data_IF_256313507161
#
_entry.id   IF_256313507161
#
_cell.length_a   1.000
_cell.length_b   1.000
_cell.length_c   1.000
_cell.angle_alpha   90.00
_cell.angle_beta   90.00
_cell.angle_gamma   90.00
#
_symmetry.space_group_name_H-M   'P 1'
#
loop_
_entity.id
_entity.type
_entity.pdbx_description
1 polymer ?
#
# COMPACT_ATOMS: atom_id res chain seq x y z
N UNK A 1 -24.10 -5.67 -1.17
CA UNK A 1 -22.20 -6.21 -0.86
C UNK A 1 -21.37 -5.74 -1.99
N UNK A 2 -20.74 -5.13 -1.34
CA UNK A 2 -19.78 -4.14 -2.25
C UNK A 2 -18.53 -5.10 -2.80
N UNK A 3 -18.20 -5.50 -3.53
CA UNK A 3 -17.39 -5.76 -4.97
C UNK A 3 -16.41 -4.88 -5.41
N UNK A 4 -15.55 -3.71 -4.67
CA UNK A 4 -15.25 -3.21 -5.16
C UNK A 4 -13.38 -2.84 -5.43
N UNK A 5 -12.95 -4.20 -4.17
CA UNK A 5 -12.12 -4.67 -4.03
C UNK A 5 -11.51 -6.15 -5.18
N UNK A 6 -10.67 -6.21 -5.12
CA UNK A 6 -10.07 -7.38 -5.82
C UNK A 6 -9.89 -7.97 -4.62
N UNK A 7 -10.06 -9.57 -4.46
CA UNK A 7 -9.53 -10.40 -3.64
C UNK A 7 -8.48 -10.16 -2.95
N UNK A 8 -7.34 -9.95 -4.02
CA UNK A 8 -5.65 -9.78 -3.38
C UNK A 8 -5.42 -8.76 -2.76
N UNK A 9 -6.34 -7.53 -2.93
CA UNK A 9 -6.73 -6.25 -2.17
C UNK A 9 -7.06 -6.15 -0.78
N UNK A 10 -7.87 -7.29 -0.86
CA UNK A 10 -9.10 -7.46 0.52
C UNK A 10 -8.02 -8.24 1.42
N UNK A 11 -6.72 -9.19 0.57
CA UNK A 11 -5.98 -10.04 1.54
C UNK A 11 -5.12 -9.04 2.14
N UNK A 12 -4.77 -7.86 1.18
CA UNK A 12 -3.83 -7.03 1.67
C UNK A 12 -4.70 -6.37 2.56
N UNK A 13 -5.43 -5.99 2.79
CA UNK A 13 -5.87 -4.94 3.62
C UNK A 13 -6.20 -6.06 5.25
N UNK A 14 -6.16 -6.97 5.13
CA UNK A 14 -5.87 -7.98 6.01
C UNK A 14 -4.63 -8.12 6.94
N UNK A 15 -3.27 -8.42 5.78
CA UNK A 15 -2.00 -8.69 6.05
C UNK A 15 -1.61 -6.94 6.60
N UNK A 16 -2.17 -6.18 6.17
CA UNK A 16 -1.43 -4.20 6.78
C UNK A 16 -1.76 -4.49 8.31
N UNK A 17 -3.10 -5.05 8.42
CA UNK A 17 -3.75 -4.90 9.37
C UNK A 17 -2.53 -5.56 10.67
N UNK A 18 -2.41 -7.07 10.19
CA UNK A 18 -1.42 -8.03 11.01
C UNK A 18 -0.01 -7.00 11.04
N UNK A 19 0.52 -6.55 9.94
CA UNK A 19 1.73 -5.75 10.25
C UNK A 19 1.75 -4.76 11.11
N UNK A 20 0.28 -4.06 11.04
CA UNK A 20 0.65 -2.80 12.04
C UNK A 20 0.41 -3.21 13.65
N UNK A 21 -0.17 -4.32 13.96
CA UNK A 21 -0.37 -4.93 14.80
C UNK A 21 1.58 -5.87 15.44
N UNK A 22 2.28 -6.66 14.44
CA UNK A 22 3.24 -7.08 14.53
C UNK A 22 4.38 -5.74 14.76
N UNK A 23 4.09 -4.72 14.46
CA UNK A 23 4.77 -3.39 14.96
C UNK A 23 4.47 -2.65 15.65
N UNK A 24 3.42 -2.57 16.16
CA UNK A 24 2.90 -2.10 17.74
C UNK A 24 2.12 -1.03 17.00
N UNK A 25 1.80 -0.44 15.90
CA UNK A 25 1.23 0.81 15.46
C UNK A 25 -0.43 0.67 15.68
N UNK A 26 -0.51 1.76 15.91
CA UNK A 26 -2.20 2.11 16.27
C UNK A 26 -3.16 2.33 15.17
N UNK A 27 -2.45 2.32 14.27
CA UNK A 27 -3.28 2.49 13.06
C UNK A 27 -2.82 2.08 11.83
N UNK A 28 -4.22 1.25 10.89
CA UNK A 28 -3.06 0.93 9.34
C UNK A 28 -2.84 2.50 8.69
N UNK A 29 -1.52 2.58 8.52
CA UNK A 29 -1.75 3.64 7.61
C UNK A 29 -1.30 3.19 6.08
N UNK A 30 -1.29 4.03 5.15
CA UNK A 30 -0.76 3.87 3.78
C UNK A 30 1.01 2.73 3.89
N UNK A 31 1.39 3.08 4.73
CA UNK A 31 3.06 2.43 5.18
C UNK A 31 2.88 0.62 5.17
N UNK A 32 1.52 0.72 5.88
CA UNK A 32 1.05 -0.95 6.24
C UNK A 32 0.51 -1.44 5.23
N UNK A 33 -0.94 -0.58 3.95
CA UNK A 33 -0.76 -1.24 3.12
C UNK A 33 0.12 -1.45 1.75
N UNK A 34 1.28 -0.48 2.00
CA UNK A 34 2.51 -1.07 1.12
C UNK A 34 3.14 -2.42 1.65
N UNK A 35 3.64 -2.41 2.98
CA UNK A 35 4.07 -3.39 3.78
C UNK A 35 3.06 -4.62 3.26
N UNK A 36 1.73 -4.68 3.72
CA UNK A 36 0.71 -6.15 2.96
C UNK A 36 1.05 -6.30 1.75
N UNK A 37 0.80 -5.54 0.66
CA UNK A 37 1.36 -5.54 -0.40
C UNK A 37 2.72 -6.56 -0.69
N UNK A 38 3.60 -5.69 -0.29
CA UNK A 38 5.42 -6.75 -0.13
C UNK A 38 4.90 -7.96 0.23
N UNK A 39 3.88 -8.13 1.40
CA UNK A 39 4.22 -9.31 2.32
C UNK A 39 3.55 -10.52 1.12
N UNK A 40 2.61 -9.83 0.76
CA UNK A 40 1.48 -10.80 -0.49
C UNK A 40 2.38 -10.98 -1.53
N UNK A 41 3.29 -10.68 -2.07
CA UNK A 41 3.95 -10.49 -3.02
C UNK A 41 3.71 -10.65 -4.44
N UNK A 42 2.46 -10.88 -4.59
CA UNK A 42 2.11 -10.73 -5.70
C UNK A 42 1.37 -9.67 -6.79
N UNK A 43 0.55 -9.83 -7.58
CA UNK A 43 -0.46 -8.65 -8.48
C UNK A 43 0.44 -7.80 -8.57
N UNK A 44 -0.30 -7.14 -9.62
CA UNK A 44 0.42 -6.23 -10.97
C UNK A 44 1.42 -5.09 -10.06
N UNK A 45 0.91 -4.98 -9.33
CA UNK A 45 1.66 -3.43 -8.68
C UNK A 45 3.04 -4.03 -8.05
N UNK A 46 3.45 -5.64 -7.52
CA UNK A 46 4.63 -6.03 -7.37
C UNK A 46 5.21 -6.31 -8.98
N UNK A 47 4.77 -6.63 -9.89
CA UNK A 47 5.66 -6.76 -11.14
C UNK A 47 5.58 -5.40 -11.98
N UNK A 48 5.09 -4.66 -11.48
CA UNK A 48 5.47 -3.03 -12.20
C UNK A 48 6.66 -2.48 -11.25
N UNK A 49 6.98 -2.76 -9.73
CA UNK A 49 7.60 -2.72 -9.05
C UNK A 49 8.80 -3.07 -9.46
N UNK A 50 8.90 -4.51 -9.74
CA UNK A 50 10.36 -5.81 -10.04
C UNK A 50 10.18 -5.31 -11.44
N UNK A 51 9.58 -4.83 -12.26
CA UNK A 51 9.90 -4.20 -13.86
C UNK A 51 10.71 -2.83 -13.46
N UNK A 52 10.37 -1.81 -12.56
CA UNK A 52 11.19 -0.72 -12.17
C UNK A 52 12.41 -0.95 -11.84
N UNK A 53 13.09 -2.39 -11.40
CA UNK A 53 14.30 -2.88 -10.92
C UNK A 53 14.96 -2.42 -9.11
N UNK A 54 13.13 -2.17 -8.38
CA UNK A 54 13.33 -1.79 -7.37
C UNK A 54 13.67 -2.75 -6.10
N UNK A 55 14.35 -2.39 -5.46
CA UNK A 55 15.17 -3.60 -4.58
C UNK A 55 13.63 -3.33 -3.47
N UNK A 56 12.55 -4.54 -3.25
CA UNK A 56 11.58 -4.56 -3.03
C UNK A 56 11.93 -4.42 -0.67
N UNK A 57 13.04 -5.57 -0.73
CA UNK A 57 13.58 -5.86 0.40
C UNK A 57 14.19 -4.68 1.22
N UNK A 58 14.63 -3.59 0.44
CA UNK A 58 14.95 -2.07 0.80
C UNK A 58 14.04 -1.22 1.14
N UNK A 59 12.86 -1.38 0.33
CA UNK A 59 11.56 -0.67 0.71
C UNK A 59 11.15 -1.14 2.20
N UNK A 60 10.85 -2.51 1.97
CA UNK A 60 10.33 -2.98 3.33
C UNK A 60 11.08 -2.53 4.87
N UNK A 61 12.56 -2.43 4.82
CA UNK A 61 13.35 -2.04 5.92
C UNK A 61 13.25 -0.61 6.09
N UNK A 62 12.70 0.17 4.55
CA UNK A 62 12.60 1.42 5.14
C UNK A 62 11.65 1.99 6.06
N UNK A 63 10.29 0.91 5.82
CA UNK A 63 9.04 1.39 5.96
C UNK A 63 8.89 1.23 7.50
N UNK A 64 9.74 -0.08 7.61
CA UNK A 64 9.88 -1.26 8.78
C UNK A 64 10.50 0.09 10.08
N UNK A 65 11.79 0.47 9.63
CA UNK A 65 12.43 1.60 10.41
C UNK A 65 11.77 2.82 10.90
N UNK A 66 10.37 3.26 9.84
CA UNK A 66 9.55 4.63 9.92
C UNK A 66 8.70 4.25 11.27
N UNK A 67 8.19 3.04 10.62
CA UNK A 67 7.18 2.78 11.63
C UNK A 67 7.84 2.15 12.91
N UNK A 68 9.03 2.09 13.58
CA UNK A 68 9.32 1.76 14.83
C UNK A 68 9.09 2.52 15.32
N UNK A 69 9.63 3.81 14.81
CA UNK A 69 10.14 4.79 15.41
C UNK A 69 8.28 5.17 16.31
N UNK A 70 7.15 4.51 15.59
CA UNK A 70 6.16 5.35 16.55
C UNK A 70 5.45 3.78 16.78
N UNK A 71 6.14 2.87 17.84
CA UNK A 71 5.86 1.67 18.04
C UNK A 71 5.39 2.24 19.52
N UNK A 72 4.35 1.53 19.85
CA UNK A 72 3.19 1.57 21.28
C UNK A 72 3.21 0.48 22.09
N UNK A 73 4.23 0.61 22.89
CA UNK A 73 4.48 -0.69 23.47
C UNK A 73 3.54 -1.19 24.47
N UNK A 74 2.45 -0.14 24.63
CA UNK A 74 1.36 0.09 25.89
C UNK A 74 -0.08 -0.91 24.38
N UNK A 75 0.20 -1.59 23.51
CA UNK A 75 -0.82 -1.71 22.52
C UNK A 75 -0.69 -3.58 22.78
N UNK A 76 -2.31 -3.83 23.10
CA UNK A 76 -2.77 -5.28 23.30
C UNK A 76 -2.05 -6.06 21.85
N UNK A 77 -1.45 -7.03 21.89
CA UNK A 77 -1.25 -8.18 20.74
C UNK A 77 -2.57 -8.28 19.79
N UNK A 78 -3.75 -8.57 20.48
CA UNK A 78 -4.99 -8.75 19.57
C UNK A 78 -5.70 -7.30 19.46
N UNK A 79 -5.12 -6.51 19.58
CA UNK A 79 -5.92 -4.86 19.33
C UNK A 79 -6.22 -4.83 18.14
N UNK A 80 -7.78 -4.48 18.07
CA UNK A 80 -8.89 -4.12 17.00
C UNK A 80 -7.79 -2.54 16.60
N UNK A 81 -7.23 -2.85 15.64
CA UNK A 81 -6.68 -1.50 14.88
C UNK A 81 -7.59 -0.73 13.42
N UNK A 82 -7.78 0.24 13.59
CA UNK A 82 -8.41 0.85 12.61
C UNK A 82 -7.52 1.48 11.61
N UNK A 83 -8.25 2.10 10.45
CA UNK A 83 -7.54 2.50 9.49
C UNK A 83 -7.21 4.28 9.43
N UNK A 84 -6.09 4.67 9.74
CA UNK A 84 -5.71 5.99 9.65
C UNK A 84 -6.84 6.45 8.54
N UNK A 85 -7.53 7.72 8.81
CA UNK A 85 -7.71 8.76 8.11
C UNK A 85 -7.28 8.58 6.27
N UNK A 86 -5.83 8.60 6.25
CA UNK A 86 -5.46 8.68 5.53
C UNK A 86 -5.11 7.31 4.53
N UNK A 87 -4.90 6.05 5.38
CA UNK A 87 -5.47 5.28 4.45
C UNK A 87 -6.71 4.75 3.72
N UNK A 88 -7.77 5.41 5.15
CA UNK A 88 -8.92 5.13 4.30
C UNK A 88 -9.59 5.76 2.95
N UNK A 89 -8.54 7.16 2.80
CA UNK A 89 -8.58 8.01 1.85
C UNK A 89 -8.20 7.54 0.11
N UNK A 90 -6.91 6.85 0.95
CA UNK A 90 -5.85 6.00 -0.42
C UNK A 90 -6.75 4.79 -0.82
N UNK A 91 -7.75 4.25 -0.09
CA UNK A 91 -8.68 3.31 -0.64
C UNK A 91 -9.82 3.60 -1.33
N UNK A 92 -10.29 4.61 -1.28
CA UNK A 92 -11.24 5.60 -1.36
C UNK A 92 -10.79 5.92 -3.36
N UNK A 93 -9.90 6.30 -2.99
CA UNK A 93 -8.74 6.97 -4.09
C UNK A 93 -8.47 6.08 -5.35
N UNK A 94 -8.21 4.65 -4.64
CA UNK A 94 -7.68 3.48 -5.43
C UNK A 94 -9.36 3.35 -6.34
N UNK A 95 -10.58 2.81 -5.72
CA UNK A 95 -11.92 2.68 -6.50
C UNK A 95 -11.72 3.61 -7.82
N UNK A 96 -11.38 4.92 -7.63
CA UNK A 96 -11.11 6.07 -8.81
C UNK A 96 -10.16 5.82 -9.70
N UNK A 97 -9.10 5.15 -9.21
CA UNK A 97 -8.27 4.92 -10.35
C UNK A 97 -8.28 3.99 -10.99
N UNK A 98 -9.20 2.61 -10.51
CA UNK A 98 -9.51 1.49 -10.97
C UNK A 98 -11.18 2.00 -12.13
N UNK A 99 -11.41 3.15 -11.92
CA UNK A 99 -12.63 3.62 -12.72
C UNK A 99 -11.90 4.86 -13.76
N UNK A 100 -10.73 5.06 -13.60
CA UNK A 100 -9.88 5.83 -14.33
C UNK A 100 -9.60 4.78 -15.71
N UNK A 101 -9.11 3.95 -15.23
CA UNK A 101 -8.28 2.46 -16.42
C UNK A 101 -9.37 1.79 -16.57
N UNK A 102 -10.60 1.45 -16.27
CA UNK A 102 -11.40 1.17 -16.99
C UNK A 102 -11.34 -0.69 -16.43
N UNK A 103 -11.51 -0.68 -15.05
CA UNK A 103 -11.57 -2.05 -14.14
C UNK A 103 -12.52 -2.08 -13.92
N UNK A 104 -12.73 -3.13 -13.72
CA UNK A 104 -14.18 -3.35 -13.03
C UNK A 104 -13.48 -3.64 -11.22
N UNK A 105 -12.65 -3.87 -10.82
CA UNK A 105 -12.44 -3.90 -9.44
C UNK A 105 -10.96 -3.39 -9.00
N UNK A 106 -11.27 -2.37 -8.02
CA UNK A 106 -9.99 -1.86 -7.75
C UNK A 106 -8.81 -3.19 -6.68
N UNK A 107 -7.96 -3.29 -8.03
CA UNK A 107 -6.48 -4.29 -7.91
C UNK A 107 -5.21 -3.43 -7.22
N UNK A 108 -4.22 -4.53 -7.22
CA UNK A 108 -3.13 -3.43 -6.06
C UNK A 108 -1.82 -2.53 -6.98
N UNK A 109 -2.39 -2.66 -8.54
CA UNK A 109 -2.34 -1.24 -8.59
C UNK A 109 -2.81 -0.35 -8.28
N UNK A 110 -4.15 -0.14 -8.46
CA UNK A 110 -4.74 1.38 -8.29
C UNK A 110 -4.33 1.45 -6.64
N UNK A 111 -3.99 0.86 -6.18
CA UNK A 111 -3.70 0.97 -4.85
C UNK A 111 -2.50 1.87 -4.57
N UNK A 112 -1.64 1.23 -5.39
CA UNK A 112 0.34 1.73 -5.56
C UNK A 112 -0.29 3.00 -6.21
N UNK A 113 -1.10 3.18 -7.33
CA UNK A 113 -1.33 4.64 -7.60
C UNK A 113 -2.10 5.58 -6.51
N UNK A 114 -2.90 4.73 -5.99
CA UNK A 114 -3.38 5.94 -4.78
C UNK A 114 -2.32 6.55 -4.19
N UNK A 115 -1.83 5.63 -3.51
CA UNK A 115 -0.63 6.08 -2.67
C UNK A 115 0.15 7.41 -3.10
N UNK A 116 0.61 7.17 -4.29
CA UNK A 116 1.94 7.90 -5.11
C UNK A 116 1.07 8.69 -5.54
N UNK A 117 -0.23 8.94 -6.17
CA UNK A 117 -1.27 10.27 -5.75
C UNK A 117 -1.40 10.99 -5.35
N UNK A 118 -1.51 10.55 -4.23
CA UNK A 118 -1.98 11.39 -2.35
C UNK A 118 -0.35 12.44 -2.21
N UNK A 119 0.86 11.68 -2.50
CA UNK A 119 2.17 11.67 -2.73
C UNK A 119 2.63 12.51 -1.12
N UNK A 120 1.74 12.73 -0.18
CA UNK A 120 2.30 13.42 1.54
C UNK A 120 1.52 12.07 2.28
N UNK A 121 2.89 11.20 1.79
CA UNK A 121 2.30 9.72 3.08
C UNK A 121 3.82 9.46 3.20
N UNK A 122 4.19 8.27 4.13
CA UNK A 122 5.61 7.80 4.20
C UNK A 122 5.98 6.92 2.90
N UNK A 123 4.89 6.14 2.40
CA UNK A 123 4.77 5.00 1.79
C UNK A 123 5.33 5.96 0.25
N UNK A 124 4.67 6.55 -0.19
CA UNK A 124 5.17 7.42 -1.44
C UNK A 124 6.38 8.04 -1.39
N UNK A 125 6.69 8.45 0.11
CA UNK A 125 8.11 9.06 -0.01
C UNK A 125 9.26 7.77 -0.04
N UNK A 126 8.98 6.71 0.66
CA UNK A 126 9.91 5.63 0.27
C UNK A 126 10.11 5.01 -1.22
N UNK A 127 9.09 5.20 -2.03
CA UNK A 127 8.97 4.86 -3.22
C UNK A 127 9.41 5.66 -4.26
N UNK A 128 9.43 7.10 -3.71
CA UNK A 128 10.39 8.31 -4.52
C UNK A 128 11.86 8.33 -4.33
N UNK A 129 12.09 7.80 -3.30
CA UNK A 129 13.54 7.65 -2.91
C UNK A 129 14.18 7.07 -4.04
N UNK A 130 13.18 6.00 -4.86
CA UNK A 130 13.61 5.01 -6.04
C UNK A 130 13.18 5.53 -7.26
N UNK A 131 12.46 6.30 -7.31
CA UNK A 131 12.44 7.47 -8.41
C UNK A 131 11.05 6.86 -8.81
N UNK A 132 10.24 6.36 -8.02
CA UNK A 132 8.84 5.41 -8.28
C UNK A 132 8.01 6.50 -8.29
N UNK A 133 7.13 7.02 -8.69
CA UNK A 133 6.14 8.43 -8.73
C UNK A 133 4.85 7.86 -9.54
N UNK A 134 3.64 8.57 -9.31
CA UNK A 134 2.77 8.04 -10.15
C UNK A 134 2.56 8.08 -11.29
N UNK A 135 3.32 8.73 -12.13
CA UNK A 135 3.94 9.12 -13.85
C UNK A 135 4.29 7.47 -14.27
N UNK A 136 5.34 7.27 -13.57
CA UNK A 136 6.04 5.96 -13.91
C UNK A 136 5.05 4.72 -14.12
N UNK A 137 4.48 4.74 -12.45
CA UNK A 137 3.57 3.50 -12.63
C UNK A 137 2.47 3.41 -13.49
N UNK A 138 2.03 4.53 -13.69
CA UNK A 138 0.64 4.61 -14.45
C UNK A 138 1.34 4.56 -16.09
N UNK A 139 2.98 4.99 -16.66
CA UNK A 139 2.97 4.61 -18.03
C UNK A 139 3.20 2.57 -18.27
N UNK A 140 3.67 2.85 -16.93
CA UNK A 140 4.04 0.99 -17.13
C UNK A 140 2.57 0.44 -17.66
N UNK A 141 1.48 0.80 -16.91
CA UNK A 141 0.06 0.20 -17.07
C UNK A 141 -0.25 0.65 -18.39
N UNK A 142 -0.19 1.54 -18.83
CA UNK A 142 -0.51 2.30 -20.20
C UNK A 142 -0.08 1.50 -21.47
N UNK A 143 1.34 1.36 -21.22
CA UNK A 143 2.10 0.30 -22.12
C UNK A 143 1.51 -1.18 -22.34
N UNK A 144 1.27 -1.83 -23.38
CA UNK A 144 0.58 -3.02 -23.33
C UNK A 144 1.32 -2.99 -24.88
#
# INVERSE_FOLDING_TARGET
MNNQFSQRVSDIITYSKEEANRLKNRYIGPEHLLLGMLRDGGGKAIEILQKLDIDLNRVKKRLEGFLKEIEDDNLLPDADIPLSPMAAKILKMCILEARLLKSATADTEHVLLAILKDGNNLAATVLEEDNIDYKSVFEQLSMK
#
